data_IF_277573695022
#
_entry.id   IF_277573695022
#
_cell.length_a   1.000
_cell.length_b   1.000
_cell.length_c   1.000
_cell.angle_alpha   90.00
_cell.angle_beta   90.00
_cell.angle_gamma   90.00
#
_symmetry.space_group_name_H-M   'P 1'
#
loop_
_entity.id
_entity.type
_entity.pdbx_description
1 polymer ?
#
# COMPACT_ATOMS: atom_id res chain seq x y z
N UNK A 1 9.33 21.76 6.39
CA UNK A 1 9.95 20.92 7.23
C UNK A 1 9.77 19.63 6.57
N UNK A 2 10.75 19.12 5.66
CA UNK A 2 10.88 18.15 4.85
C UNK A 2 10.51 16.53 5.10
N UNK A 3 9.83 15.42 4.69
CA UNK A 3 9.15 14.70 5.29
C UNK A 3 10.12 13.63 6.16
N UNK A 4 11.55 13.52 5.49
CA UNK A 4 12.64 12.27 6.29
C UNK A 4 13.17 13.23 7.90
N UNK A 5 13.23 14.80 7.12
CA UNK A 5 13.86 15.15 8.69
C UNK A 5 12.21 14.85 9.92
N UNK A 6 11.24 15.00 9.35
CA UNK A 6 10.18 14.66 10.43
C UNK A 6 9.78 13.52 10.52
N UNK A 7 10.10 12.19 10.08
CA UNK A 7 10.60 11.19 10.88
C UNK A 7 11.75 10.88 11.85
N UNK A 8 13.05 11.37 11.00
CA UNK A 8 14.08 11.52 11.72
C UNK A 8 13.96 11.70 13.46
N UNK A 9 13.22 13.47 13.30
CA UNK A 9 12.62 13.88 14.16
C UNK A 9 12.41 12.80 15.63
N UNK A 10 10.84 12.73 15.17
CA UNK A 10 10.04 11.20 15.75
C UNK A 10 10.89 10.39 16.02
N UNK A 11 11.30 9.57 15.35
CA UNK A 11 12.82 8.14 15.59
C UNK A 11 13.64 8.90 16.81
N UNK A 12 13.93 9.63 16.47
CA UNK A 12 15.07 10.59 17.68
C UNK A 12 14.75 10.45 19.34
N UNK A 13 13.14 11.27 18.65
CA UNK A 13 13.00 12.01 20.36
C UNK A 13 12.61 10.38 20.86
N UNK A 14 11.71 9.81 20.19
CA UNK A 14 11.68 8.13 21.03
C UNK A 14 13.14 7.08 21.11
N UNK A 15 14.12 7.37 20.29
CA UNK A 15 15.19 6.73 20.82
C UNK A 15 16.21 6.93 21.86
N UNK A 16 15.94 8.29 22.13
CA UNK A 16 16.97 9.10 22.99
C UNK A 16 16.73 8.87 24.42
N UNK A 17 15.49 8.35 24.50
CA UNK A 17 14.89 8.37 25.63
C UNK A 17 15.34 7.00 26.66
N UNK A 18 15.65 5.94 25.68
CA UNK A 18 16.57 4.96 26.07
C UNK A 18 17.77 4.41 25.43
N UNK A 19 18.02 5.25 24.49
CA UNK A 19 19.73 5.20 23.73
C UNK A 19 20.36 7.20 24.18
N UNK A 20 20.89 7.26 25.22
CA UNK A 20 20.57 8.98 25.54
C UNK A 20 21.84 9.55 24.68
N UNK A 21 22.90 8.40 24.34
CA UNK A 21 23.95 8.84 23.23
C UNK A 21 23.75 8.95 22.16
N UNK A 22 21.92 8.16 21.33
CA UNK A 22 22.36 7.93 20.28
C UNK A 22 22.04 9.81 19.48
N UNK A 23 23.14 10.13 18.13
CA UNK A 23 22.90 11.14 17.43
C UNK A 23 22.16 11.07 16.27
N UNK A 24 21.14 12.23 15.74
CA UNK A 24 20.26 12.10 14.96
C UNK A 24 20.67 11.98 13.53
N UNK A 25 22.15 12.25 13.11
CA UNK A 25 23.24 11.54 11.94
C UNK A 25 23.09 10.01 11.91
N UNK A 26 22.63 9.13 13.09
CA UNK A 26 22.68 7.48 13.33
C UNK A 26 21.72 7.21 13.12
N UNK A 27 20.20 8.14 13.52
CA UNK A 27 19.03 7.95 12.87
C UNK A 27 18.95 7.78 11.82
N UNK A 28 19.40 8.85 11.19
CA UNK A 28 19.55 9.16 9.71
C UNK A 28 20.01 7.84 9.08
N UNK A 29 21.14 7.12 9.51
CA UNK A 29 21.34 6.05 8.73
C UNK A 29 20.34 4.98 9.04
N UNK A 30 19.71 4.57 9.75
CA UNK A 30 18.64 3.90 10.27
C UNK A 30 17.48 3.83 9.05
N UNK A 31 16.88 4.94 9.51
CA UNK A 31 15.71 5.21 8.40
C UNK A 31 16.07 5.34 6.94
N UNK A 32 17.38 5.53 6.39
CA UNK A 32 17.86 5.10 5.62
C UNK A 32 18.22 3.76 4.97
N UNK A 33 18.42 2.73 5.89
CA UNK A 33 18.39 1.33 5.42
C UNK A 33 16.98 0.97 5.39
N UNK A 34 16.04 1.28 6.06
CA UNK A 34 14.50 0.96 5.72
C UNK A 34 14.06 1.24 4.42
N UNK A 35 14.80 2.39 3.84
CA UNK A 35 14.32 2.62 2.11
C UNK A 35 15.10 1.87 1.49
N UNK A 36 16.06 1.34 2.13
CA UNK A 36 16.90 0.47 0.91
C UNK A 36 18.17 1.18 1.15
N UNK A 37 18.87 2.08 1.68
CA UNK A 37 20.56 2.72 1.00
C UNK A 37 21.29 2.21 2.31
N UNK A 38 22.38 2.12 1.82
CA UNK A 38 23.69 1.94 2.96
C UNK A 38 23.69 2.78 3.73
N UNK A 39 23.76 4.08 3.36
CA UNK A 39 24.11 5.11 4.45
C UNK A 39 23.07 6.27 3.73
N UNK A 40 23.05 7.21 4.86
CA UNK A 40 22.18 9.04 4.47
C UNK A 40 22.83 9.35 3.41
N UNK A 41 24.37 9.24 2.73
CA UNK A 41 24.47 10.22 1.60
C UNK A 41 23.90 9.35 0.12
N UNK A 42 23.63 8.03 0.22
CA UNK A 42 23.45 7.16 -0.54
C UNK A 42 21.69 8.11 -1.22
N UNK A 43 21.08 7.93 -0.16
CA UNK A 43 19.81 8.25 0.24
C UNK A 43 19.56 9.69 -0.48
N UNK A 44 20.55 10.47 0.19
CA UNK A 44 20.54 11.70 -0.25
C UNK A 44 20.49 12.14 -1.60
N UNK A 45 21.45 11.93 -2.59
CA UNK A 45 21.66 11.36 -3.97
C UNK A 45 20.57 10.65 -4.85
N UNK A 46 20.34 9.93 -4.35
CA UNK A 46 19.53 9.20 -5.01
C UNK A 46 17.89 9.20 -5.06
N UNK A 47 16.77 9.20 -3.65
CA UNK A 47 15.72 9.14 -3.78
C UNK A 47 15.33 9.75 -2.43
N UNK A 48 16.44 11.08 -1.73
CA UNK A 48 15.24 11.59 -0.45
C UNK A 48 14.08 13.31 -1.51
N UNK A 49 15.14 13.51 -2.33
CA UNK A 49 13.88 14.30 -3.47
C UNK A 49 12.79 13.64 -3.48
N UNK A 50 11.84 12.16 -3.98
CA UNK A 50 11.37 11.90 -4.48
C UNK A 50 10.34 11.59 -2.86
N UNK A 51 11.52 10.85 -1.60
CA UNK A 51 10.72 10.80 -0.74
C UNK A 51 9.44 12.14 -0.14
N UNK A 52 10.35 13.46 -0.33
CA UNK A 52 9.98 14.77 0.31
C UNK A 52 9.43 15.17 -0.62
N UNK A 53 9.12 14.67 -1.56
CA UNK A 53 7.82 15.28 -2.73
C UNK A 53 6.80 14.15 -2.61
N UNK A 54 5.65 14.69 -2.77
CA UNK A 54 4.17 13.67 -2.83
C UNK A 54 4.10 12.89 -3.85
N UNK A 55 5.25 11.81 -4.50
CA UNK A 55 5.50 11.58 -5.81
C UNK A 55 5.09 10.13 -5.42
N UNK A 56 6.12 9.54 -3.95
CA UNK A 56 5.31 7.83 -3.25
C UNK A 56 4.04 8.16 -2.96
N UNK A 57 3.29 7.16 -3.22
CA UNK A 57 2.22 6.93 -2.01
C UNK A 57 2.61 5.81 -1.56
N UNK A 58 3.18 4.39 -2.00
CA UNK A 58 3.43 3.90 -1.47
C UNK A 58 5.11 3.82 -0.93
N UNK A 59 5.52 3.31 0.12
CA UNK A 59 7.07 3.09 0.76
C UNK A 59 7.06 1.70 1.16
N UNK A 60 7.59 1.01 0.76
CA UNK A 60 8.07 -0.34 1.03
C UNK A 60 8.80 -0.05 2.41
N UNK A 61 8.59 -0.22 3.39
CA UNK A 61 9.66 0.07 4.49
C UNK A 61 10.06 -1.10 5.66
N UNK A 62 11.28 -1.01 5.39
CA UNK A 62 12.08 -2.45 5.91
C UNK A 62 12.63 -2.33 7.54
N UNK A 63 11.75 -2.24 8.03
CA UNK A 63 12.29 -2.36 9.51
C UNK A 63 13.41 -2.99 9.94
N UNK A 64 13.59 -4.49 9.57
CA UNK A 64 14.61 -5.07 9.99
C UNK A 64 16.15 -5.02 9.27
N UNK A 65 15.99 -3.82 8.14
CA UNK A 65 17.08 -3.70 7.52
C UNK A 65 17.74 -2.50 8.37
N UNK A 66 16.87 -1.49 8.91
CA UNK A 66 16.85 -0.64 10.04
C UNK A 66 17.62 -0.92 11.40
N UNK A 67 16.93 -2.27 12.02
CA UNK A 67 17.61 -3.08 13.21
C UNK A 67 18.81 -3.55 12.81
N UNK A 68 19.12 -4.02 11.48
CA UNK A 68 20.52 -4.76 11.06
C UNK A 68 21.55 -3.32 10.93
N UNK A 69 20.95 -2.00 10.75
CA UNK A 69 22.23 -1.09 10.43
C UNK A 69 22.40 -0.79 11.88
N UNK A 70 21.39 -0.85 12.83
CA UNK A 70 21.72 -0.14 14.05
C UNK A 70 22.60 -0.94 14.98
N UNK A 71 22.70 -2.48 14.79
CA UNK A 71 23.66 -3.49 15.23
C UNK A 71 24.91 -3.24 14.34
N UNK A 72 24.96 -3.21 13.27
CA UNK A 72 26.51 -2.58 12.44
C UNK A 72 27.31 -1.28 13.10
N UNK A 73 26.19 -0.60 13.37
CA UNK A 73 26.63 0.75 14.49
C UNK A 73 27.05 0.89 15.27
N UNK A 74 27.19 -0.45 16.25
CA UNK A 74 27.50 -0.75 17.68
C UNK A 74 25.99 -0.05 18.84
N UNK A 75 24.84 0.36 17.97
CA UNK A 75 24.20 0.91 18.66
C UNK A 75 23.22 -0.21 19.16
N UNK A 76 23.01 0.68 21.13
CA UNK A 76 22.13 -0.45 21.87
C UNK A 76 20.46 -0.32 21.58
N UNK A 77 20.45 -0.54 20.21
CA UNK A 77 18.75 -0.41 20.30
C UNK A 77 18.12 -1.73 19.96
N UNK A 78 16.96 -1.97 20.89
CA UNK A 78 16.42 -3.64 20.65
C UNK A 78 15.41 -3.20 19.75
N UNK A 79 14.78 -4.88 19.11
CA UNK A 79 14.07 -4.73 18.11
C UNK A 79 12.29 -4.59 19.00
N UNK A 80 12.37 -4.58 20.32
CA UNK A 80 10.78 -3.50 20.54
C UNK A 80 11.24 -1.98 20.33
N UNK A 81 12.29 -1.24 21.23
CA UNK A 81 12.47 -0.02 20.73
C UNK A 81 12.65 0.56 19.26
N UNK A 82 12.76 -0.44 18.31
CA UNK A 82 13.08 -0.06 17.01
C UNK A 82 11.59 0.04 16.39
N UNK A 83 10.66 -1.28 16.67
CA UNK A 83 9.01 -0.94 16.49
C UNK A 83 8.48 -0.36 17.14
N UNK A 84 8.80 0.10 18.40
CA UNK A 84 8.10 1.44 18.75
C UNK A 84 8.29 2.83 17.95
N UNK A 85 10.03 3.48 17.82
CA UNK A 85 9.77 3.85 16.73
C UNK A 85 9.43 4.46 15.08
N UNK A 86 9.48 2.68 14.60
CA UNK A 86 9.04 2.98 13.76
C UNK A 86 7.09 2.93 13.13
N UNK A 87 6.52 2.12 14.54
CA UNK A 87 5.16 2.54 14.44
C UNK A 87 4.68 3.86 14.44
N UNK A 88 5.03 4.91 15.13
CA UNK A 88 5.02 6.54 15.56
C UNK A 88 5.01 6.81 13.99
N UNK A 89 5.92 6.23 12.84
CA UNK A 89 5.79 6.89 11.62
C UNK A 89 4.33 6.83 11.15
N UNK A 90 3.81 5.71 11.23
CA UNK A 90 1.98 5.46 10.59
C UNK A 90 1.19 6.10 10.99
N UNK A 91 0.60 6.61 12.27
CA UNK A 91 -0.38 7.62 12.07
C UNK A 91 -0.45 8.82 10.92
N UNK A 92 -1.98 8.81 10.22
CA UNK A 92 -2.26 9.57 9.38
C UNK A 92 -1.59 11.38 9.66
N UNK A 93 -1.31 11.96 9.01
CA UNK A 93 -0.34 13.22 9.36
C UNK A 93 0.95 13.04 9.30
N UNK A 94 1.68 12.30 9.72
CA UNK A 94 3.23 12.13 10.08
C UNK A 94 3.59 11.54 8.59
N UNK A 95 3.07 10.83 7.88
CA UNK A 95 3.67 10.20 6.82
C UNK A 95 2.30 10.71 5.90
N UNK A 96 2.88 10.94 4.24
CA UNK A 96 1.89 11.43 3.88
C UNK A 96 1.69 10.44 2.60
N UNK A 97 2.15 9.01 2.88
CA UNK A 97 1.97 7.84 1.98
C UNK A 97 2.42 7.42 2.92
N UNK A 98 1.82 6.05 2.40
CA UNK A 98 1.67 4.63 2.78
C UNK A 98 3.00 4.08 3.58
N UNK A 99 2.94 3.62 4.65
CA UNK A 99 4.28 2.81 5.01
C UNK A 99 4.12 1.43 5.39
N UNK A 100 4.33 0.33 4.19
CA UNK A 100 3.66 -1.33 4.09
C UNK A 100 4.90 -1.74 3.75
N UNK A 101 4.04 -3.04 3.36
CA UNK A 101 4.96 -4.29 3.02
C UNK A 101 4.71 -4.61 1.68
N UNK A 102 4.95 -5.42 0.82
CA UNK A 102 4.19 -6.19 0.12
C UNK A 102 3.20 -7.15 0.14
N UNK A 103 3.12 -7.52 1.18
CA UNK A 103 1.56 -7.92 2.00
C UNK A 103 0.79 -7.43 1.66
N UNK A 104 1.43 -5.68 2.70
CA UNK A 104 0.20 -4.94 2.80
C UNK A 104 -0.31 -4.32 1.62
N UNK A 105 0.39 -4.80 0.44
CA UNK A 105 0.15 -3.62 -0.98
C UNK A 105 -0.98 -4.47 -1.83
N UNK A 106 -1.49 -5.58 -1.48
CA UNK A 106 -2.47 -6.59 -1.63
C UNK A 106 -3.89 -6.02 -1.52
N UNK A 107 -3.70 -5.05 -0.61
CA UNK A 107 -5.59 -4.55 -0.41
C UNK A 107 -5.27 -3.20 -1.23
N UNK A 108 -4.00 -2.91 -1.34
CA UNK A 108 -3.76 -1.17 -2.03
C UNK A 108 -4.36 -1.93 -3.53
N UNK A 109 -4.01 -3.41 -4.18
CA UNK A 109 -4.01 -3.62 -5.41
C UNK A 109 -5.91 -3.81 -5.72
N UNK A 110 -6.49 -4.51 -4.46
CA UNK A 110 -8.00 -4.55 -4.61
C UNK A 110 -8.60 -2.97 -4.44
N UNK A 111 -8.61 -2.19 -3.54
CA UNK A 111 -8.82 -0.63 -3.87
C UNK A 111 -8.80 -0.19 -4.94
N UNK A 112 -7.48 -0.08 -5.80
CA UNK A 112 -7.22 0.13 -6.66
C UNK A 112 -7.97 -0.52 -8.31
N UNK A 113 -8.30 -1.69 -8.00
CA UNK A 113 -9.62 -2.41 -8.88
C UNK A 113 -11.09 -1.40 -8.54
N UNK A 114 -11.38 -1.77 -7.02
CA UNK A 114 -12.85 -1.21 -6.89
C UNK A 114 -13.02 0.41 -6.93
N UNK A 115 -11.80 1.04 -6.93
CA UNK A 115 -12.15 2.93 -6.98
C UNK A 115 -12.15 3.06 -8.27
N UNK A 116 -11.34 2.04 -9.24
CA UNK A 116 -11.19 2.98 -10.66
C UNK A 116 -12.08 2.92 -11.59
N UNK A 117 -11.77 4.02 -12.32
CA UNK A 117 -13.12 4.38 -13.61
C UNK A 117 -12.77 3.86 -14.93
N UNK A 118 -11.87 2.73 -14.98
CA UNK A 118 -11.35 2.42 -16.60
C UNK A 118 -12.54 2.17 -17.61
N UNK A 119 -12.39 2.39 -18.54
CA UNK A 119 -13.46 2.46 -19.45
C UNK A 119 -13.46 0.83 -19.88
N UNK A 120 -12.54 0.32 -19.76
CA UNK A 120 -12.66 -1.45 -19.96
C UNK A 120 -13.93 -2.19 -19.04
N UNK A 121 -13.50 -2.01 -18.01
CA UNK A 121 -14.47 -2.16 -16.86
C UNK A 121 -16.01 -1.56 -17.13
N UNK A 122 -16.26 -0.53 -17.64
CA UNK A 122 -16.98 0.34 -17.90
C UNK A 122 -17.62 -0.38 -19.02
N UNK A 123 -17.08 -1.04 -20.62
CA UNK A 123 -17.27 -0.95 -21.58
C UNK A 123 -17.99 -2.84 -20.96
N UNK A 124 -17.63 -3.58 -20.09
CA UNK A 124 -17.86 -4.90 -19.79
C UNK A 124 -19.00 -5.07 -18.62
N UNK A 125 -19.34 -3.86 -18.25
CA UNK A 125 -20.97 -3.57 -17.62
C UNK A 125 -21.77 -3.33 -18.26
N UNK A 126 -21.09 -2.26 -19.31
CA UNK A 126 -22.26 -2.10 -20.52
C UNK A 126 -22.42 -3.05 -21.36
N UNK A 127 -21.79 -4.29 -21.50
CA UNK A 127 -22.49 -5.16 -21.97
C UNK A 127 -23.02 -5.96 -21.25
N UNK A 128 -23.01 -6.22 -20.18
CA UNK A 128 -23.75 -7.25 -19.80
C UNK A 128 -25.22 -6.73 -19.07
N UNK A 129 -25.44 -4.96 -18.92
CA UNK A 129 -26.71 -4.26 -18.89
C UNK A 129 -26.61 -2.97 -18.42
N UNK A 130 -27.06 -2.06 -17.69
CA UNK A 130 -26.57 -1.53 -16.96
C UNK A 130 -25.49 -1.58 -15.80
N UNK A 131 -25.06 -0.64 -15.76
CA UNK A 131 -23.43 -0.68 -14.94
C UNK A 131 -23.44 -0.71 -13.87
N UNK A 132 -22.99 -1.61 -12.58
CA UNK A 132 -22.83 -1.61 -11.40
C UNK A 132 -21.94 -1.32 -11.18
N UNK A 133 -21.93 -1.52 -9.75
CA UNK A 133 -19.94 -1.31 -8.99
C UNK A 133 -19.04 -2.36 -9.35
N UNK A 134 -18.19 -2.71 -8.97
CA UNK A 134 -17.37 -4.14 -9.03
C UNK A 134 -16.34 -4.24 -7.78
N UNK A 135 -15.95 -5.26 -7.06
CA UNK A 135 -15.20 -5.77 -6.45
C UNK A 135 -14.13 -6.78 -6.71
N UNK A 136 -13.32 -6.80 -5.45
CA UNK A 136 -12.58 -7.70 -5.42
C UNK A 136 -12.53 -8.93 -4.38
N UNK A 137 -12.31 -10.55 -5.35
CA UNK A 137 -12.34 -11.23 -4.55
C UNK A 137 -10.93 -11.61 -4.09
N UNK A 138 -10.38 -11.72 -4.93
CA UNK A 138 -8.81 -12.51 -4.53
C UNK A 138 -7.36 -11.58 -5.15
N UNK A 139 -6.54 -11.43 -4.95
CA UNK A 139 -5.04 -10.85 -5.23
C UNK A 139 -4.20 -11.80 -4.98
N UNK A 140 -3.52 -11.68 -5.42
CA UNK A 140 -1.56 -12.27 -5.96
C UNK A 140 -0.90 -11.58 -6.51
N UNK A 141 0.44 -11.54 -5.72
CA UNK A 141 1.32 -10.98 -6.21
C UNK A 141 2.48 -11.55 -6.86
N UNK A 142 2.46 -11.04 -7.66
CA UNK A 142 3.93 -11.50 -9.14
C UNK A 142 5.22 -11.53 -8.70
N UNK A 143 5.69 -10.84 -7.02
CA UNK A 143 6.70 -10.58 -6.52
C UNK A 143 7.23 -11.58 -5.14
N UNK A 144 8.32 -11.92 -4.38
CA UNK A 144 7.95 -12.27 -3.10
C UNK A 144 7.98 -10.94 -1.96
N UNK A 145 8.39 -11.31 -1.02
CA UNK A 145 7.91 -10.17 -0.13
C UNK A 145 9.30 -9.34 -0.09
N UNK A 146 10.07 -10.14 -0.56
CA UNK A 146 12.03 -9.15 -0.44
C UNK A 146 12.07 -8.57 -1.63
N UNK A 147 11.27 -9.16 -2.57
CA UNK A 147 11.55 -8.43 -4.12
C UNK A 147 11.31 -7.03 -4.83
N UNK A 148 12.29 -6.02 -4.80
CA UNK A 148 11.70 -4.63 -5.27
C UNK A 148 11.60 -4.57 -6.68
N UNK A 149 11.01 -4.92 -7.57
CA UNK A 149 10.87 -4.61 -9.33
C UNK A 149 10.43 -3.38 -9.71
N UNK A 150 11.09 -3.30 -10.63
CA UNK A 150 10.71 -1.69 -11.63
C UNK A 150 9.32 -1.72 -11.54
N UNK A 151 8.22 -2.47 -11.37
CA UNK A 151 6.98 -2.31 -11.41
C UNK A 151 6.17 -3.55 -10.74
N UNK A 152 6.03 -3.38 -9.19
CA UNK A 152 4.85 -4.19 -8.75
C UNK A 152 3.66 -4.48 -9.08
N UNK A 153 3.90 -5.80 -9.28
CA UNK A 153 2.09 -6.07 -10.03
C UNK A 153 1.73 -7.19 -9.36
N UNK A 154 -0.07 -7.13 -9.45
CA UNK A 154 -0.67 -7.98 -9.23
C UNK A 154 -1.87 -8.18 -9.80
N UNK A 155 -2.33 -9.56 -9.42
CA UNK A 155 -3.54 -10.23 -10.13
C UNK A 155 -4.72 -9.94 -9.37
N UNK A 156 -5.43 -9.25 -9.58
CA UNK A 156 -6.45 -8.67 -8.60
C UNK A 156 -7.90 -9.56 -9.27
N UNK A 157 -8.63 -10.64 -9.12
CA UNK A 157 -9.67 -11.78 -9.70
C UNK A 157 -11.22 -10.30 -8.31
N UNK A 158 -11.64 -10.60 -9.31
CA UNK A 158 -13.12 -9.63 -9.16
C UNK A 158 -14.14 -10.05 -9.69
N UNK A 159 -15.28 -9.35 -9.67
CA UNK A 159 -16.31 -9.15 -10.25
C UNK A 159 -17.01 -7.81 -10.49
N UNK A 160 -17.09 -7.76 -12.01
CA UNK A 160 -18.09 -6.57 -12.24
C UNK A 160 -19.56 -6.36 -12.14
N UNK A 161 -20.27 -5.58 -11.82
CA UNK A 161 -21.62 -5.74 -11.71
C UNK A 161 -22.25 -5.13 -12.29
N UNK A 162 -23.69 -5.63 -13.24
CA UNK A 162 -24.13 -4.62 -14.10
C UNK A 162 -25.75 -5.29 -13.68
N UNK A 163 -27.24 -4.55 -13.88
CA UNK A 163 -28.44 -5.13 -13.66
C UNK A 163 -28.71 -4.94 -15.18
N UNK A 164 -30.08 -5.79 -15.41
CA UNK A 164 -30.98 -5.90 -16.44
C UNK A 164 -32.72 -6.13 -16.12
N UNK A 165 -33.21 -5.89 -16.81
CA UNK A 165 -34.87 -5.75 -16.45
C UNK A 165 -35.48 -6.92 -16.20
N UNK A 166 -34.57 -7.83 -15.29
CA UNK A 166 -35.22 -9.70 -15.04
C UNK A 166 -34.00 -9.77 -13.78
N UNK A 167 -32.78 -9.62 -13.54
CA UNK A 167 -31.81 -9.86 -12.53
C UNK A 167 -30.81 -8.64 -12.28
N UNK A 168 -30.10 -9.10 -11.35
CA UNK A 168 -28.83 -8.55 -11.44
C UNK A 168 -27.38 -9.65 -11.85
N UNK A 169 -26.45 -9.19 -12.22
CA UNK A 169 -25.44 -9.88 -13.11
C UNK A 169 -23.87 -9.35 -12.61
N UNK A 170 -23.43 -10.45 -11.99
CA UNK A 170 -22.34 -9.98 -11.89
C UNK A 170 -21.20 -11.18 -12.99
N UNK A 171 -20.16 -10.38 -13.76
CA UNK A 171 -19.37 -10.77 -14.53
C UNK A 171 -17.55 -10.85 -14.05
N UNK A 172 -17.36 -12.16 -14.06
CA UNK A 172 -15.94 -12.17 -13.24
C UNK A 172 -15.08 -11.52 -14.09
N UNK A 173 -14.10 -11.22 -13.39
CA UNK A 173 -12.77 -10.75 -14.02
C UNK A 173 -11.13 -10.95 -13.64
N UNK A 174 -10.64 -10.78 -13.94
CA UNK A 174 -9.17 -10.84 -14.03
C UNK A 174 -8.01 -9.57 -14.35
N UNK A 175 -7.54 -9.22 -13.34
CA UNK A 175 -7.37 -7.26 -13.44
C UNK A 175 -5.66 -7.41 -12.84
N UNK A 176 -4.86 -6.77 -14.45
CA UNK A 176 -4.02 -6.98 -13.91
C UNK A 176 -3.51 -5.34 -13.52
N UNK A 177 -3.08 -4.95 -11.90
CA UNK A 177 -2.84 -3.67 -11.63
C UNK A 177 -1.19 -3.93 -11.24
N UNK A 178 -1.21 -2.58 -11.53
CA UNK A 178 0.74 -2.51 -11.83
C UNK A 178 1.26 -0.62 -10.92
N UNK A 179 2.12 -1.18 -10.20
CA UNK A 179 2.32 0.45 -9.55
C UNK A 179 3.55 0.52 -9.64
N UNK A 180 4.20 1.46 -10.62
CA UNK A 180 5.98 2.00 -11.18
C UNK A 180 6.55 2.22 -10.05
N UNK A 181 7.88 2.17 -9.89
CA UNK A 181 8.97 2.14 -9.04
C UNK A 181 9.24 3.47 -9.44
N UNK A 182 9.37 4.54 -8.38
CA UNK A 182 9.75 5.81 -8.54
C UNK A 182 11.17 6.46 -7.61
N UNK A 183 11.44 5.25 -6.77
CA UNK A 183 12.88 5.45 -5.72
C UNK A 183 12.56 3.69 -5.02
N UNK A 184 13.90 3.83 -4.47
CA UNK A 184 14.38 2.24 -4.45
C UNK A 184 13.34 0.98 -3.84
N UNK A 185 13.18 1.79 -2.87
CA UNK A 185 11.69 0.84 -2.27
C UNK A 185 10.36 2.00 -2.18
N UNK A 186 10.00 2.43 -3.09
CA UNK A 186 9.25 3.13 -3.73
C UNK A 186 8.42 3.17 -4.50
N UNK A 187 7.40 2.94 -4.58
CA UNK A 187 6.18 3.22 -5.80
C UNK A 187 5.36 4.25 -5.59
N UNK A 188 4.47 4.57 -6.76
CA UNK A 188 3.64 5.45 -7.35
C UNK A 188 2.20 5.42 -7.53
N UNK A 189 1.21 5.84 -7.80
CA UNK A 189 -0.29 5.62 -8.14
C UNK A 189 -0.61 4.16 -8.78
N UNK A 190 -1.27 3.24 -8.33
CA UNK A 190 -1.18 2.27 -8.77
C UNK A 190 -2.63 2.34 -9.97
N UNK A 191 -2.24 1.34 -11.39
CA UNK A 191 -3.17 1.40 -12.45
C UNK A 191 -3.35 0.56 -12.45
N UNK A 192 -4.87 0.50 -13.72
CA UNK A 192 -4.81 -0.89 -14.49
C UNK A 192 -4.58 -1.20 -15.39
N UNK A 193 -3.57 -1.93 -15.47
CA UNK A 193 -2.43 -2.06 -17.02
C UNK A 193 -3.67 -3.30 -17.88
N UNK A 194 -4.61 -4.07 -17.11
CA UNK A 194 -5.28 -5.18 -18.28
C UNK A 194 -6.41 -5.14 -17.21
N UNK A 195 -7.49 -5.91 -17.96
CA UNK A 195 -9.00 -6.86 -17.14
C UNK A 195 -8.95 -7.46 -18.63
N UNK A 196 -9.40 -8.71 -18.49
CA UNK A 196 -10.22 -9.66 -19.31
C UNK A 196 -11.49 -10.41 -18.20
N UNK A 197 -12.47 -10.52 -18.91
CA UNK A 197 -13.79 -11.88 -18.25
C UNK A 197 -13.39 -12.71 -18.35
N UNK A 198 -13.13 -13.68 -16.96
CA UNK A 198 -12.63 -14.41 -16.90
C UNK A 198 -13.66 -16.13 -16.17
N UNK A 199 -14.83 -15.92 -17.13
CA UNK A 199 -16.19 -17.21 -17.35
C UNK A 199 -17.39 -16.29 -17.72
N UNK A 200 -18.09 -17.18 -17.86
CA UNK A 200 -19.71 -16.07 -18.17
C UNK A 200 -20.58 -15.45 -17.20
N UNK A 201 -21.29 -14.56 -17.55
CA UNK A 201 -21.59 -14.23 -16.64
C UNK A 201 -22.56 -14.51 -15.56
N UNK A 202 -23.05 -14.10 -14.42
CA UNK A 202 -24.13 -15.25 -13.48
C UNK A 202 -25.11 -14.05 -12.61
N UNK A 203 -26.40 -14.63 -12.64
CA UNK A 203 -26.99 -14.16 -11.42
C UNK A 203 -26.48 -14.39 -10.36
N UNK A 204 -26.60 -12.93 -9.44
CA UNK A 204 -25.94 -12.65 -8.43
C UNK A 204 -26.99 -12.24 -7.51
N UNK A 205 -26.65 -12.95 -6.35
CA UNK A 205 -27.76 -12.91 -5.25
C UNK A 205 -28.03 -11.89 -4.36
N UNK A 206 -29.33 -11.48 -4.13
CA UNK A 206 -29.15 -9.82 -3.27
C UNK A 206 -28.46 -9.87 -1.94
N UNK A 207 -27.92 -11.27 -1.66
CA UNK A 207 -27.71 -11.07 -0.16
C UNK A 207 -26.24 -11.31 0.18
N UNK A 208 -25.46 -11.45 -1.04
CA UNK A 208 -24.07 -11.28 -0.84
C UNK A 208 -23.14 -9.95 -0.90
N UNK A 209 -24.17 -8.97 -0.82
CA UNK A 209 -23.56 -7.57 -0.46
C UNK A 209 -23.48 -7.82 1.77
N UNK A 210 -24.30 -8.62 2.02
CA UNK A 210 -23.99 -8.54 3.58
C UNK A 210 -23.06 -8.73 4.20
N UNK A 211 -21.86 -8.18 4.02
CA UNK A 211 -21.20 -8.56 4.72
C UNK A 211 -20.60 -7.25 6.22
N UNK A 212 -21.31 -7.38 6.65
CA UNK A 212 -21.39 -7.03 7.92
C UNK A 212 -21.46 -5.42 8.28
N UNK A 213 -22.19 -4.93 7.96
CA UNK A 213 -23.11 -3.40 7.77
C UNK A 213 -23.84 -3.81 9.20
N UNK A 214 -23.63 -3.31 10.07
CA UNK A 214 -24.69 -3.81 11.12
C UNK A 214 -25.66 -2.33 11.44
N UNK A 215 -26.91 -2.21 9.96
CA UNK A 215 -27.87 -1.27 10.23
C UNK A 215 -28.76 -0.82 11.43
N UNK A 216 -28.04 -0.25 12.12
CA UNK A 216 -28.73 0.40 13.50
C UNK A 216 -30.00 1.19 12.85
N UNK A 217 -31.13 0.48 12.83
CA UNK A 217 -32.19 1.51 12.73
C UNK A 217 -32.75 1.56 14.13
N UNK A 218 -31.95 3.39 14.13
CA UNK A 218 -32.45 3.79 15.58
C UNK A 218 -34.27 4.05 14.99
N UNK A 219 -35.39 3.15 15.52
CA UNK A 219 -36.87 3.50 16.04
C UNK A 219 -36.45 4.56 16.79
N UNK A 220 -36.97 5.51 16.40
CA UNK A 220 -37.76 6.38 17.98
C UNK A 220 -38.86 5.75 18.09
N UNK A 221 -39.13 6.31 19.61
CA UNK A 221 -40.13 5.43 19.96
C UNK A 221 -40.21 5.77 21.53
#
# INVERSE_FOLDING_TARGET
MDQFSRWSGVAHALLVKHVPKIKLGQVHQLLAACVGHRTYASLRAADLATLNQTRPLYVLFDEDAGLARATDLGLPVSQALWREATMALRPSGISPFWLTTISGMHRAAELTFEDTFDSRLHDMKRLAGFPDGQRATACRCHSAENDVPDSLRFDVEGEVYAFNQEESLAVPVIAIVEYPKVGRRMYGNGALASVEQHGEPRTRAPDEDDDGGEFYWMSEG
#
